data_IF_260486072945
#
_entry.id   IF_260486072945
#
_cell.length_a   1.000
_cell.length_b   1.000
_cell.length_c   1.000
_cell.angle_alpha   90.00
_cell.angle_beta   90.00
_cell.angle_gamma   90.00
#
_symmetry.space_group_name_H-M   'P 1'
#
loop_
_entity.id
_entity.type
_entity.pdbx_description
1 polymer ?
#
# COMPACT_ATOMS: atom_id res chain seq x y z
N UNK A 1 -15.23 93.45 -6.05
CA UNK A 1 -14.95 92.58 -6.90
C UNK A 1 -14.19 91.66 -5.80
N UNK A 2 -15.44 90.57 -5.26
CA UNK A 2 -15.02 89.59 -3.81
C UNK A 2 -14.11 88.35 -4.51
N UNK A 3 -13.21 88.20 -3.85
CA UNK A 3 -12.52 86.47 -4.20
C UNK A 3 -13.03 85.85 -3.28
N UNK A 4 -13.37 84.55 -3.93
CA UNK A 4 -13.70 83.59 -2.89
C UNK A 4 -12.57 82.83 -2.73
N UNK A 5 -12.25 82.38 -1.76
CA UNK A 5 -11.47 81.07 -1.00
C UNK A 5 -12.05 79.96 -0.80
N UNK A 6 -11.32 79.05 -1.95
CA UNK A 6 -11.42 77.69 -2.00
C UNK A 6 -10.51 76.96 -1.13
N UNK A 7 -11.21 76.30 -0.02
CA UNK A 7 -10.54 75.12 0.78
C UNK A 7 -10.64 73.73 -0.10
N UNK A 8 -9.02 73.26 0.10
CA UNK A 8 -8.68 71.76 -0.53
C UNK A 8 -9.05 71.33 0.39
N UNK A 9 -9.82 69.96 0.84
CA UNK A 9 -9.84 69.13 1.95
C UNK A 9 -9.37 68.11 1.01
N UNK A 10 -8.17 67.36 1.81
CA UNK A 10 -7.42 66.43 1.16
C UNK A 10 -8.10 64.95 2.05
N UNK A 11 -8.67 63.77 1.86
CA UNK A 11 -8.73 62.88 2.30
C UNK A 11 -7.99 61.38 2.08
N UNK A 12 -7.29 62.04 3.28
CA UNK A 12 -6.41 60.35 3.51
C UNK A 12 -7.38 59.34 3.77
N UNK A 13 -7.71 58.36 2.57
CA UNK A 13 -8.58 56.98 3.31
C UNK A 13 -7.76 56.19 3.58
N UNK A 14 -8.01 55.57 4.82
CA UNK A 14 -7.22 54.26 5.61
C UNK A 14 -8.14 53.21 4.78
N UNK A 15 -7.20 52.83 3.46
CA UNK A 15 -7.69 51.11 3.49
C UNK A 15 -7.50 50.00 4.40
N UNK A 16 -8.54 49.75 4.70
CA UNK A 16 -8.79 48.68 6.05
C UNK A 16 -8.87 47.27 5.46
N UNK A 17 -7.95 46.80 4.91
CA UNK A 17 -7.73 44.80 4.53
C UNK A 17 -8.06 44.44 5.32
N UNK A 18 -9.32 44.32 5.28
CA UNK A 18 -10.07 42.66 6.26
C UNK A 18 -9.62 42.02 6.06
N UNK A 19 -8.70 40.88 6.20
CA UNK A 19 -8.58 39.76 6.47
C UNK A 19 -9.50 39.02 6.56
N UNK A 20 -10.30 38.07 5.63
CA UNK A 20 -11.21 37.01 5.46
C UNK A 20 -10.34 36.15 6.14
N UNK A 21 -10.56 35.81 7.16
CA UNK A 21 -10.16 34.52 7.92
C UNK A 21 -10.88 33.34 7.55
N UNK A 22 -10.71 32.95 6.38
CA UNK A 22 -11.66 31.22 5.70
C UNK A 22 -11.54 30.60 6.93
N UNK A 23 -12.18 30.30 8.13
CA UNK A 23 -12.69 29.04 8.92
C UNK A 23 -12.36 27.32 8.36
N UNK A 24 -11.00 27.26 8.97
CA UNK A 24 -10.22 25.96 8.51
C UNK A 24 -11.25 25.09 8.65
N UNK A 25 -12.05 24.44 7.40
CA UNK A 25 -13.26 23.20 7.49
C UNK A 25 -12.69 22.46 8.60
N UNK A 26 -13.16 22.24 9.59
CA UNK A 26 -12.89 21.20 10.80
C UNK A 26 -12.84 19.68 9.75
N UNK A 27 -11.96 19.23 9.85
CA UNK A 27 -11.24 17.32 9.50
C UNK A 27 -12.71 16.75 9.77
N UNK A 28 -13.11 16.36 8.44
CA UNK A 28 -14.21 15.62 9.05
C UNK A 28 -14.32 13.96 8.71
N UNK A 29 -14.84 13.72 9.93
CA UNK A 29 -14.31 11.68 9.96
C UNK A 29 -15.84 11.44 9.74
N UNK A 30 -15.58 10.22 9.13
CA UNK A 30 -16.54 9.36 8.41
C UNK A 30 -15.94 8.67 9.03
N UNK A 31 -17.36 6.87 9.09
CA UNK A 31 -16.70 5.89 10.42
C UNK A 31 -17.21 4.57 9.07
N UNK A 32 -16.60 4.01 8.94
CA UNK A 32 -17.00 2.82 8.46
C UNK A 32 -17.31 1.30 9.11
N UNK A 33 -18.24 0.59 9.49
CA UNK A 33 -17.76 -0.72 10.08
C UNK A 33 -18.74 -1.81 9.44
N UNK A 34 -18.65 -2.96 9.52
CA UNK A 34 -19.30 -3.75 9.02
C UNK A 34 -20.48 -4.47 9.14
N UNK A 35 -21.16 -3.96 10.53
CA UNK A 35 -22.55 -3.67 11.04
C UNK A 35 -23.19 -2.07 10.76
N UNK A 36 -22.57 -1.66 10.03
CA UNK A 36 -23.10 -0.69 9.32
C UNK A 36 -24.09 -0.40 8.62
N UNK A 37 -24.82 0.72 7.46
CA UNK A 37 -25.67 0.93 7.00
C UNK A 37 -25.21 2.50 5.85
N UNK A 38 -25.11 2.00 4.29
CA UNK A 38 -24.90 2.87 3.48
C UNK A 38 -26.09 4.18 3.59
N UNK A 39 -27.33 4.13 4.34
CA UNK A 39 -28.25 4.98 4.66
C UNK A 39 -27.70 6.02 5.86
N UNK A 40 -26.70 5.22 6.97
CA UNK A 40 -26.78 6.30 7.82
C UNK A 40 -25.76 7.01 7.53
N UNK A 41 -25.25 8.31 8.51
CA UNK A 41 -24.97 9.78 8.60
C UNK A 41 -23.16 9.56 8.45
N UNK A 42 -22.73 8.18 8.86
CA UNK A 42 -21.21 8.01 8.39
C UNK A 42 -20.70 8.35 10.51
N UNK A 43 -21.55 8.75 11.35
CA UNK A 43 -21.09 9.02 12.44
C UNK A 43 -20.66 7.89 13.22
N UNK A 44 -19.87 8.04 14.26
CA UNK A 44 -19.06 6.80 15.06
C UNK A 44 -20.21 5.86 15.51
N UNK A 45 -21.87 6.61 15.74
CA UNK A 45 -22.92 6.09 16.08
C UNK A 45 -23.51 5.55 14.97
N UNK A 46 -23.37 5.78 14.07
CA UNK A 46 -24.70 5.04 12.88
C UNK A 46 -23.15 5.46 11.72
N UNK A 47 -22.40 4.27 11.71
CA UNK A 47 -21.21 4.03 10.36
C UNK A 47 -21.85 3.58 9.28
N UNK A 48 -21.00 3.88 8.00
CA UNK A 48 -21.58 3.48 6.48
C UNK A 48 -21.04 2.07 6.87
N UNK A 49 -21.49 1.04 5.96
CA UNK A 49 -21.47 -0.39 5.34
C UNK A 49 -20.34 -0.57 4.89
N UNK A 50 -20.13 0.42 4.09
CA UNK A 50 -18.75 -0.04 2.74
C UNK A 50 -18.21 1.65 2.88
N UNK A 51 -16.66 0.99 2.45
CA UNK A 51 -15.71 2.17 2.60
C UNK A 51 -15.76 2.91 1.49
N UNK A 52 -16.16 2.31 0.35
CA UNK A 52 -16.74 2.90 -0.85
C UNK A 52 -17.66 4.27 -0.65
N UNK A 53 -18.45 3.62 -0.27
CA UNK A 53 -19.59 4.94 0.55
C UNK A 53 -18.77 6.50 0.71
N UNK A 54 -17.91 5.81 1.95
CA UNK A 54 -17.05 6.50 3.08
C UNK A 54 -16.27 7.84 1.85
N UNK A 55 -15.43 7.12 1.02
CA UNK A 55 -15.02 7.51 -0.20
C UNK A 55 -15.47 8.74 -1.18
N UNK A 56 -16.70 8.08 -1.80
CA UNK A 56 -17.72 8.71 -2.58
C UNK A 56 -18.13 10.54 -1.42
N UNK A 57 -17.76 10.72 -0.29
CA UNK A 57 -18.44 11.71 0.37
C UNK A 57 -17.18 12.46 1.25
N UNK A 58 -16.01 11.71 1.22
CA UNK A 58 -14.87 12.21 2.09
C UNK A 58 -14.33 13.51 1.07
N UNK A 59 -14.08 14.76 2.26
CA UNK A 59 -13.54 15.92 1.27
C UNK A 59 -12.21 15.73 1.83
N UNK A 60 -11.04 17.14 1.06
CA UNK A 60 -9.98 17.03 1.58
C UNK A 60 -10.02 17.40 3.23
N UNK A 61 -8.76 17.06 3.44
CA UNK A 61 -8.39 17.06 4.86
C UNK A 61 -9.32 15.77 5.84
N UNK A 62 -10.60 15.39 5.36
CA UNK A 62 -10.71 14.20 5.86
C UNK A 62 -10.63 12.99 6.49
N UNK A 63 -10.81 12.37 7.19
CA UNK A 63 -10.80 11.20 7.34
C UNK A 63 -11.76 10.16 7.49
N UNK A 64 -10.92 8.59 6.73
CA UNK A 64 -12.41 7.51 6.85
C UNK A 64 -11.24 6.83 8.00
N UNK A 65 -12.62 6.81 8.92
CA UNK A 65 -12.31 5.81 10.09
C UNK A 65 -12.97 4.17 9.78
N UNK A 66 -12.21 3.01 9.72
CA UNK A 66 -12.79 1.71 9.23
C UNK A 66 -12.71 1.51 10.65
N UNK A 67 -13.68 0.79 10.95
CA UNK A 67 -13.68 -0.42 12.50
C UNK A 67 -13.13 -2.00 11.92
N UNK A 68 -12.93 -2.59 12.56
CA UNK A 68 -12.22 -3.60 12.55
C UNK A 68 -13.17 -4.88 12.16
N UNK A 69 -12.92 -5.94 11.28
CA UNK A 69 -13.93 -6.75 10.77
C UNK A 69 -12.99 -6.78 9.34
N UNK A 70 -14.21 -8.00 8.41
CA UNK A 70 -14.16 -8.60 7.28
C UNK A 70 -14.94 -7.92 6.70
N UNK A 71 -14.22 -6.92 5.95
CA UNK A 71 -14.71 -6.55 4.56
C UNK A 71 -14.80 -6.92 2.75
N UNK A 72 -15.90 -7.96 3.08
CA UNK A 72 -16.39 -9.02 1.65
C UNK A 72 -16.76 -7.94 0.35
N UNK A 73 -15.73 -7.59 -0.64
CA UNK A 73 -16.13 -6.46 -1.74
C UNK A 73 -16.72 -7.33 -3.02
N UNK A 74 -18.06 -6.86 -3.57
CA UNK A 74 -18.45 -7.26 -4.71
C UNK A 74 -18.35 -6.51 -5.96
N UNK A 75 -17.38 -5.00 -5.15
CA UNK A 75 -16.81 -4.50 -6.40
C UNK A 75 -15.11 -3.92 -6.13
N UNK A 76 -13.96 -3.49 -6.65
CA UNK A 76 -13.23 -2.97 -5.79
C UNK A 76 -13.59 -1.60 -5.34
N UNK A 77 -12.51 -0.92 -4.55
CA UNK A 77 -12.70 0.12 -4.33
C UNK A 77 -11.68 1.12 -4.72
N UNK A 78 -12.67 2.17 -5.40
CA UNK A 78 -12.22 3.04 -6.51
C UNK A 78 -11.85 4.66 -5.65
N UNK A 79 -10.10 4.51 -5.88
CA UNK A 79 -9.93 6.33 -5.04
C UNK A 79 -9.59 7.16 -5.95
N UNK A 80 -10.28 7.31 -6.62
CA UNK A 80 -9.90 8.84 -7.77
C UNK A 80 -10.09 9.96 -7.92
N UNK A 81 -10.35 10.54 -6.45
CA UNK A 81 -10.09 11.87 -6.25
C UNK A 81 -9.47 12.11 -5.50
N UNK A 82 -8.28 12.98 -5.16
CA UNK A 82 -7.11 13.86 -4.71
C UNK A 82 -7.85 14.82 -4.14
N UNK A 83 -6.45 14.61 -2.57
CA UNK A 83 -6.64 15.45 -1.28
C UNK A 83 -6.07 16.58 -1.47
N UNK A 84 -5.48 17.90 -1.27
CA UNK A 84 -4.18 18.16 -1.45
C UNK A 84 -2.72 18.22 -0.70
N UNK A 85 -1.96 18.95 -1.03
CA UNK A 85 -0.49 19.12 -0.26
C UNK A 85 -0.41 19.20 1.33
N UNK A 86 -2.09 20.18 1.42
CA UNK A 86 -1.81 21.15 2.46
C UNK A 86 -3.58 20.27 3.31
N UNK A 87 -4.09 19.44 2.84
CA UNK A 87 -5.61 18.61 3.00
C UNK A 87 -5.24 17.08 2.48
N UNK A 88 -4.47 16.69 2.75
CA UNK A 88 -4.45 15.32 2.79
C UNK A 88 -5.53 14.34 3.19
N UNK A 89 -6.12 13.00 2.06
CA UNK A 89 -7.55 12.64 3.08
C UNK A 89 -6.89 11.23 3.54
N UNK A 90 -7.17 10.68 4.84
CA UNK A 90 -6.96 10.00 4.84
C UNK A 90 -8.04 8.32 4.88
N UNK A 91 -7.28 7.46 4.65
CA UNK A 91 -8.16 6.27 5.36
C UNK A 91 -7.31 5.45 5.76
N UNK A 92 -8.00 4.97 7.15
CA UNK A 92 -7.47 4.26 8.20
C UNK A 92 -8.41 3.39 8.52
N UNK A 93 -7.79 2.16 9.45
CA UNK A 93 -8.26 1.40 10.70
C UNK A 93 -8.28 2.21 11.75
N UNK A 94 -9.37 2.08 12.44
CA UNK A 94 -9.67 2.67 13.52
C UNK A 94 -8.93 2.56 14.44
N UNK A 95 -8.32 3.00 15.49
CA UNK A 95 -7.57 2.62 16.87
C UNK A 95 -6.16 1.70 15.92
N UNK A 96 -5.97 0.50 17.37
CA UNK A 96 -5.68 -0.59 16.89
C UNK A 96 -6.48 -1.89 16.36
N UNK A 97 -7.65 -1.68 15.77
CA UNK A 97 -8.51 -2.59 14.97
C UNK A 97 -8.22 -3.13 14.21
N UNK A 98 -8.15 -4.91 13.62
CA UNK A 98 -7.94 -4.95 12.39
C UNK A 98 -8.83 -5.20 11.13
N UNK A 99 -8.04 -4.23 10.02
CA UNK A 99 -9.24 -4.65 9.04
C UNK A 99 -8.75 -5.03 8.21
N UNK A 100 -9.77 -6.21 7.55
CA UNK A 100 -9.24 -6.95 6.28
C UNK A 100 -10.39 -6.77 5.25
N UNK A 101 -9.73 -6.18 4.21
CA UNK A 101 -10.05 -5.74 2.85
C UNK A 101 -10.44 -7.06 1.80
N UNK A 102 -11.14 -7.96 1.65
CA UNK A 102 -11.53 -9.23 1.28
C UNK A 102 -11.55 -8.99 -0.26
N UNK A 103 -11.01 -9.47 -1.28
CA UNK A 103 -11.31 -8.97 -2.84
C UNK A 103 -11.85 -10.25 -3.24
N UNK A 104 -11.57 -11.68 -2.58
CA UNK A 104 -12.16 -12.97 -2.87
C UNK A 104 -13.61 -13.08 -3.90
N UNK A 105 -14.86 -12.19 -3.76
CA UNK A 105 -15.80 -12.00 -4.71
C UNK A 105 -15.52 -11.34 -5.76
N UNK A 106 -14.81 -10.34 -6.10
CA UNK A 106 -14.14 -9.64 -7.39
C UNK A 106 -14.51 -10.31 -8.51
N UNK A 107 -14.24 -9.23 -9.70
CA UNK A 107 -13.73 -9.87 -11.14
C UNK A 107 -12.54 -10.39 -10.89
N UNK A 108 -11.90 -11.34 -11.63
CA UNK A 108 -10.78 -11.63 -12.26
C UNK A 108 -9.83 -12.14 -10.74
N UNK A 109 -10.31 -12.97 -10.00
CA UNK A 109 -9.88 -13.47 -8.69
C UNK A 109 -10.21 -14.93 -8.51
N UNK A 110 -9.70 -15.61 -9.04
CA UNK A 110 -8.49 -15.53 -9.57
C UNK A 110 -9.13 -15.07 -11.06
N UNK A 111 -7.93 -14.67 -12.12
CA UNK A 111 -8.39 -14.54 -13.30
C UNK A 111 -8.33 -16.12 -14.09
N UNK A 112 -8.92 -16.09 -15.15
CA UNK A 112 -8.30 -17.47 -15.95
C UNK A 112 -7.42 -17.33 -16.58
N UNK A 113 -6.53 -18.20 -16.82
CA UNK A 113 -5.05 -18.49 -17.58
C UNK A 113 -4.99 -17.88 -19.01
N UNK A 114 -3.97 -16.74 -18.96
CA UNK A 114 -3.68 -16.07 -20.41
C UNK A 114 -4.74 -14.85 -20.31
N UNK A 115 -5.89 -14.58 -19.61
CA UNK A 115 -6.85 -13.44 -19.70
C UNK A 115 -5.89 -12.40 -19.47
N UNK A 116 -6.55 -11.06 -19.67
CA UNK A 116 -6.37 -9.74 -19.30
C UNK A 116 -7.03 -8.92 -18.52
N UNK A 117 -6.67 -8.82 -16.69
CA UNK A 117 -7.46 -7.78 -16.24
C UNK A 117 -7.80 -6.39 -16.59
N UNK A 118 -8.80 -5.99 -17.18
CA UNK A 118 -9.03 -4.30 -17.38
C UNK A 118 -8.25 -3.44 -16.12
N UNK A 119 -7.68 -2.43 -16.62
CA UNK A 119 -6.71 -1.27 -15.85
C UNK A 119 -8.04 -0.73 -14.48
N UNK A 120 -8.96 -0.57 -14.88
CA UNK A 120 -9.66 -0.01 -13.78
C UNK A 120 -10.35 -1.11 -12.78
N UNK A 121 -10.09 -2.72 -12.85
CA UNK A 121 -10.59 -3.60 -12.37
C UNK A 121 -9.13 -4.24 -11.50
N UNK A 122 -7.87 -3.68 -11.70
CA UNK A 122 -6.76 -3.96 -10.97
C UNK A 122 -7.04 -3.80 -9.54
N UNK A 123 -6.88 -4.35 -8.63
CA UNK A 123 -6.43 -3.71 -7.14
C UNK A 123 -8.28 -4.51 -6.53
N UNK A 124 -7.86 -4.61 -5.15
CA UNK A 124 -9.02 -4.65 -4.48
C UNK A 124 -9.15 -3.14 -4.20
N UNK A 125 -7.78 -1.94 -3.59
CA UNK A 125 -7.95 -1.35 -4.03
C UNK A 125 -7.06 -0.20 -5.31
N UNK A 126 -8.00 0.13 -5.83
CA UNK A 126 -7.29 0.74 -7.40
C UNK A 126 -7.68 2.33 -6.73
N UNK A 127 -6.50 2.74 -7.72
CA UNK A 127 -6.26 4.04 -7.15
C UNK A 127 -5.66 4.95 -8.17
N UNK A 128 -6.32 5.99 -8.59
CA UNK A 128 -5.72 7.11 -9.63
C UNK A 128 -5.82 8.61 -8.92
N UNK A 129 -5.28 8.65 -8.05
CA UNK A 129 -5.33 9.74 -6.88
C UNK A 129 -3.87 10.04 -6.37
N UNK A 130 -4.65 11.50 -5.61
CA UNK A 130 -2.71 11.86 -5.11
C UNK A 130 -3.24 12.19 -4.04
N UNK A 131 -2.07 12.95 -2.77
CA UNK A 131 -2.24 13.24 -1.57
C UNK A 131 -3.64 12.42 -0.75
N UNK A 132 -3.47 11.00 -0.50
CA UNK A 132 -3.55 10.34 0.24
C UNK A 132 -3.19 9.64 0.98
N UNK A 133 -3.37 9.31 2.62
CA UNK A 133 -2.94 8.54 3.34
C UNK A 133 -3.91 6.96 3.57
N UNK A 134 -3.10 5.93 3.58
CA UNK A 134 -3.64 4.85 4.02
C UNK A 134 -3.05 3.93 4.58
N UNK A 135 -4.00 3.72 5.58
CA UNK A 135 -2.92 3.37 7.29
C UNK A 135 -3.59 2.26 7.75
N UNK A 136 -2.98 0.97 8.36
CA UNK A 136 -3.29 0.05 9.02
C UNK A 136 -4.46 -0.99 8.39
N UNK A 137 -4.33 -1.25 7.01
CA UNK A 137 -5.43 -1.90 6.37
C UNK A 137 -4.60 -3.38 5.69
N UNK A 138 -5.31 -4.05 5.87
CA UNK A 138 -4.94 -5.93 5.54
C UNK A 138 -5.62 -6.06 4.04
N UNK A 139 -5.32 -6.21 2.85
CA UNK A 139 -5.54 -6.18 1.69
C UNK A 139 -5.49 -8.25 1.05
N UNK A 140 -6.48 -8.70 0.94
CA UNK A 140 -6.21 -10.30 0.82
C UNK A 140 -7.15 -10.59 -0.57
N UNK A 141 -6.70 -11.66 -1.13
CA UNK A 141 -7.39 -12.17 -2.34
C UNK A 141 -8.14 -11.36 -3.16
N UNK A 142 -7.40 -9.98 -3.46
CA UNK A 142 -7.68 -8.86 -4.62
C UNK A 142 -6.93 -9.67 -5.98
N UNK A 143 -7.33 -9.19 -7.08
CA UNK A 143 -6.71 -9.24 -8.31
C UNK A 143 -5.61 -8.56 -8.40
N UNK A 144 -5.25 -7.55 -7.29
CA UNK A 144 -4.16 -7.25 -7.14
C UNK A 144 -4.45 -6.29 -5.57
N UNK A 145 -3.59 -6.42 -4.85
CA UNK A 145 -3.79 -5.99 -3.55
C UNK A 145 -3.90 -4.45 -3.18
N UNK A 146 -3.36 -3.47 -3.75
CA UNK A 146 -3.14 -2.00 -3.44
C UNK A 146 -2.44 -2.25 -5.46
N UNK A 147 -3.38 -1.90 -6.21
CA UNK A 147 -3.02 -0.63 -7.55
C UNK A 147 -2.94 0.46 -7.87
N UNK A 148 -2.10 0.92 -7.69
CA UNK A 148 -1.60 2.64 -7.44
C UNK A 148 -1.03 2.80 -9.66
N UNK A 149 -2.19 3.98 -10.04
CA UNK A 149 -1.43 4.42 -11.25
C UNK A 149 -1.89 5.95 -11.52
N UNK A 150 -0.40 6.72 -11.77
CA UNK A 150 -0.17 7.91 -11.85
C UNK A 150 -0.45 8.24 -10.69
N UNK A 151 -0.26 7.69 -9.19
CA UNK A 151 -0.57 8.29 -8.23
C UNK A 151 0.77 9.51 -7.48
N UNK A 152 0.27 10.27 -7.27
CA UNK A 152 1.51 11.26 -6.31
C UNK A 152 1.26 11.67 -5.25
N UNK A 153 2.49 11.61 -4.34
CA UNK A 153 2.42 12.26 -2.91
C UNK A 153 1.51 11.30 -1.90
N UNK A 154 1.31 10.59 -2.41
CA UNK A 154 0.36 9.50 -1.31
C UNK A 154 1.55 8.50 0.23
N UNK A 155 1.27 8.56 1.11
CA UNK A 155 1.49 7.61 2.47
C UNK A 155 0.90 6.56 2.34
N UNK A 156 1.47 5.39 2.18
CA UNK A 156 0.99 4.10 2.33
C UNK A 156 1.76 3.91 3.93
N UNK A 157 1.11 3.17 4.92
CA UNK A 157 1.65 3.07 6.18
C UNK A 157 0.67 2.06 6.65
N UNK A 158 1.51 0.90 7.47
CA UNK A 158 1.34 -0.22 8.06
C UNK A 158 0.38 -1.09 7.01
N UNK A 159 0.56 -1.33 6.04
CA UNK A 159 -0.61 -2.02 5.31
C UNK A 159 0.34 -3.35 5.24
N UNK A 160 -0.59 -4.70 5.35
CA UNK A 160 -0.63 -5.94 4.68
C UNK A 160 -1.12 -6.34 3.24
N UNK A 161 -0.26 -6.69 2.61
CA UNK A 161 -0.98 -7.21 1.02
C UNK A 161 -0.37 -8.93 1.05
N UNK A 162 -1.15 -9.71 1.21
CA UNK A 162 -1.09 -11.08 1.24
C UNK A 162 -2.31 -11.73 0.75
N UNK A 163 -1.76 -12.62 -0.35
CA UNK A 163 -2.76 -13.80 -0.90
C UNK A 163 -3.43 -13.46 -2.07
N UNK A 164 -2.82 -12.23 -2.72
CA UNK A 164 -4.01 -12.23 -3.55
C UNK A 164 -3.42 -12.57 -5.08
N UNK A 165 -4.21 -12.14 -6.24
CA UNK A 165 -4.18 -12.90 -6.97
C UNK A 165 -2.98 -12.15 -8.29
N UNK A 166 -2.14 -11.53 -7.87
CA UNK A 166 -1.02 -10.63 -8.47
C UNK A 166 -0.45 -10.53 -7.83
N UNK A 167 0.69 -9.01 -8.02
CA UNK A 167 1.26 -8.23 -7.17
C UNK A 167 0.58 -7.87 -5.96
N UNK A 168 1.04 -7.71 -4.60
CA UNK A 168 0.83 -7.13 -3.39
C UNK A 168 0.21 -5.64 -3.61
N UNK A 169 1.04 -5.22 -3.70
CA UNK A 169 1.33 -3.55 -3.91
C UNK A 169 2.09 -3.31 -5.01
N UNK A 170 1.30 -2.13 -5.81
CA UNK A 170 1.90 -1.68 -6.79
C UNK A 170 1.67 -0.80 -7.54
N UNK A 171 2.87 0.59 -7.74
CA UNK A 171 2.62 1.58 -8.41
C UNK A 171 3.26 1.88 -10.01
N UNK A 172 2.70 2.16 -10.63
CA UNK A 172 2.42 2.20 -12.06
C UNK A 172 2.35 3.36 -13.13
N UNK A 173 3.08 3.76 -14.07
CA UNK A 173 2.96 4.92 -14.81
C UNK A 173 3.75 5.82 -14.16
N UNK A 174 3.25 7.12 -14.18
CA UNK A 174 4.12 8.44 -13.59
C UNK A 174 3.70 8.16 -12.49
N UNK A 175 3.91 7.46 -11.60
CA UNK A 175 3.12 7.79 -10.23
C UNK A 175 4.38 8.21 -9.65
N UNK A 176 4.95 9.39 -8.80
CA UNK A 176 5.93 10.26 -8.25
C UNK A 176 5.57 10.17 -7.54
N UNK A 177 7.09 10.35 -6.13
CA UNK A 177 6.89 11.04 -4.62
C UNK A 177 5.89 10.33 -3.71
N UNK A 178 5.69 8.84 -3.82
CA UNK A 178 4.92 7.94 -2.85
C UNK A 178 5.52 7.56 -1.80
N UNK A 179 5.33 7.56 -0.72
CA UNK A 179 5.99 6.90 0.76
C UNK A 179 5.28 5.58 1.08
N UNK A 180 5.91 4.86 0.87
CA UNK A 180 5.63 3.27 1.26
C UNK A 180 6.19 2.98 3.19
N UNK A 181 5.83 2.88 3.90
CA UNK A 181 6.58 2.72 5.42
C UNK A 181 5.45 1.06 5.90
N UNK A 182 6.45 0.31 5.98
CA UNK A 182 6.09 -0.56 7.10
C UNK A 182 4.88 -1.85 6.45
N UNK A 183 5.09 -1.92 5.17
CA UNK A 183 4.44 -2.88 4.32
C UNK A 183 5.18 -4.21 4.73
N UNK A 184 4.16 -5.17 4.65
CA UNK A 184 4.11 -6.93 4.82
C UNK A 184 3.47 -6.70 3.53
N UNK A 185 4.23 -7.93 2.60
CA UNK A 185 3.46 -8.61 1.60
C UNK A 185 4.32 -9.74 1.08
N UNK A 186 3.24 -10.74 0.80
CA UNK A 186 3.57 -12.25 1.47
C UNK A 186 2.08 -13.03 0.94
N UNK A 187 2.55 -14.18 0.08
CA UNK A 187 1.74 -15.26 -0.37
C UNK A 187 0.84 -14.68 -1.30
N UNK A 188 1.70 -13.53 -2.21
CA UNK A 188 1.10 -13.27 -3.68
C UNK A 188 1.17 -13.73 -4.29
N UNK A 189 0.25 -14.59 -5.60
CA UNK A 189 0.55 -15.30 -6.90
C UNK A 189 0.05 -14.89 -8.05
N UNK A 190 0.56 -15.04 -9.13
CA UNK A 190 -0.41 -14.82 -10.27
C UNK A 190 -0.90 -16.65 -10.71
N UNK A 191 -1.80 -17.28 -10.62
CA UNK A 191 -2.34 -18.53 -11.62
C UNK A 191 -2.70 -17.73 -12.89
N UNK A 192 -3.29 -16.72 -13.14
CA UNK A 192 -3.31 -16.44 -14.66
C UNK A 192 -2.01 -16.44 -15.44
N UNK A 193 -0.84 -16.27 -14.70
CA UNK A 193 0.25 -15.94 -15.94
C UNK A 193 1.32 -17.26 -15.14
N UNK A 194 0.95 -18.56 -14.57
CA UNK A 194 1.79 -19.51 -14.26
C UNK A 194 2.55 -18.99 -12.82
N UNK A 195 2.43 -17.73 -12.27
CA UNK A 195 3.05 -17.48 -11.14
C UNK A 195 4.28 -16.47 -11.78
N UNK A 196 4.72 -16.38 -12.74
CA UNK A 196 5.47 -15.26 -13.16
C UNK A 196 5.87 -13.74 -13.32
N UNK A 197 4.43 -13.33 -12.36
CA UNK A 197 4.21 -11.37 -12.11
C UNK A 197 3.94 -11.08 -10.93
N UNK A 198 3.75 -12.42 -10.34
CA UNK A 198 3.12 -11.51 -8.59
C UNK A 198 4.28 -11.24 -8.08
N UNK A 199 4.78 -9.66 -7.64
CA UNK A 199 5.58 -9.56 -6.68
C UNK A 199 4.59 -9.05 -5.17
N UNK A 200 5.95 -9.04 -4.01
CA UNK A 200 5.34 -8.60 -3.05
C UNK A 200 5.11 -7.21 -2.89
N UNK A 201 6.00 -5.95 -3.86
CA UNK A 201 6.04 -4.88 -4.09
C UNK A 201 6.51 -4.56 -5.31
N UNK A 202 5.39 -4.10 -6.36
CA UNK A 202 6.06 -3.85 -7.79
C UNK A 202 5.90 -2.34 -7.84
N UNK A 203 7.26 -1.97 -8.22
CA UNK A 203 7.46 -0.44 -8.53
C UNK A 203 8.00 -0.40 -10.15
N UNK A 204 6.68 -0.32 -10.70
CA UNK A 204 7.06 -0.79 -12.79
C UNK A 204 6.17 0.34 -13.34
N UNK A 205 7.20 0.10 -14.81
CA UNK A 205 6.19 0.22 -15.72
C UNK A 205 6.01 1.98 -15.86
N UNK A 206 6.93 3.00 -15.42
CA UNK A 206 6.47 4.14 -15.42
C UNK A 206 7.61 5.13 -15.69
N UNK A 207 7.55 6.64 -15.93
CA UNK A 207 8.85 7.70 -15.84
C UNK A 207 8.73 8.42 -13.85
N UNK A 208 7.76 8.05 -13.37
CA UNK A 208 7.16 8.87 -12.17
C UNK A 208 8.98 8.29 -11.03
N UNK A 209 9.46 9.76 -10.76
CA UNK A 209 10.40 9.95 -9.12
C UNK A 209 10.06 9.90 -8.07
N UNK A 210 10.75 9.78 -7.50
CA UNK A 210 10.86 10.45 -5.80
C UNK A 210 10.23 9.43 -5.27
N UNK A 211 9.70 8.36 -5.37
CA UNK A 211 8.81 7.40 -4.67
C UNK A 211 9.90 6.44 -3.73
N UNK A 212 9.45 6.32 -2.36
CA UNK A 212 10.99 6.14 -1.41
C UNK A 212 10.00 5.06 -0.65
N UNK A 213 10.49 3.83 -0.43
CA UNK A 213 10.32 2.70 0.42
C UNK A 213 11.39 3.30 2.02
N UNK A 214 10.80 3.39 3.12
CA UNK A 214 11.27 3.08 4.29
C UNK A 214 11.53 1.72 4.76
N UNK A 215 12.61 1.61 4.14
CA UNK A 215 13.05 -0.36 4.56
C UNK A 215 13.18 0.01 6.06
N UNK A 216 12.42 -0.26 6.87
CA UNK A 216 12.41 -0.85 7.87
C UNK A 216 12.42 -2.45 7.75
N UNK A 217 13.75 -2.71 7.63
CA UNK A 217 14.06 -4.22 8.04
C UNK A 217 14.00 -4.13 9.49
N UNK A 218 12.63 -5.03 10.02
CA UNK A 218 12.69 -5.19 11.33
C UNK A 218 13.36 -5.96 11.79
N UNK A 219 13.38 -6.55 12.99
CA UNK A 219 14.18 -7.74 13.68
C UNK A 219 13.96 -8.80 13.02
N UNK A 220 14.69 -9.25 11.91
CA UNK A 220 14.86 -10.45 11.58
C UNK A 220 15.81 -11.22 12.50
N UNK A 221 14.95 -12.28 13.03
CA UNK A 221 15.46 -13.07 13.96
C UNK A 221 15.95 -14.62 13.62
N UNK A 222 17.04 -15.08 12.71
CA UNK A 222 17.54 -15.79 12.48
C UNK A 222 18.04 -17.14 13.28
N UNK A 223 17.55 -18.47 13.31
CA UNK A 223 18.04 -19.71 14.04
C UNK A 223 18.42 -20.63 12.95
N UNK A 224 18.91 -21.22 13.35
CA UNK A 224 19.32 -22.96 12.68
C UNK A 224 19.56 -22.80 11.47
N UNK A 225 20.34 -21.54 11.03
CA UNK A 225 21.55 -21.57 9.59
C UNK A 225 22.70 -21.68 9.79
N UNK A 226 23.36 -22.10 9.43
CA UNK A 226 24.93 -22.43 8.94
C UNK A 226 25.58 -20.88 9.44
N UNK A 227 25.36 -19.71 9.32
CA UNK A 227 25.94 -18.47 9.84
C UNK A 227 25.32 -18.23 11.32
N UNK A 228 24.48 -18.80 12.04
CA UNK A 228 24.27 -18.48 13.42
C UNK A 228 24.76 -19.56 14.08
N UNK A 229 25.76 -20.57 13.88
CA UNK A 229 26.24 -21.46 14.67
C UNK A 229 28.16 -20.91 14.84
N UNK A 230 28.20 -20.14 15.79
CA UNK A 230 29.44 -19.64 15.99
C UNK A 230 30.38 -20.47 16.02
N UNK A 231 32.26 -20.78 15.51
CA UNK A 231 32.93 -21.43 15.43
C UNK A 231 33.87 -21.23 14.85
N UNK A 232 34.79 -22.25 14.60
CA UNK A 232 35.72 -22.53 13.59
C UNK A 232 35.78 -23.45 13.45
N UNK A 233 35.21 -24.07 11.81
CA UNK A 233 34.77 -24.99 11.14
C UNK A 233 35.90 -26.03 10.26
N UNK A 234 36.51 -27.38 10.79
CA UNK A 234 36.84 -27.88 9.66
C UNK A 234 35.91 -28.18 8.33
N UNK A 235 36.04 -28.11 7.37
CA UNK A 235 35.07 -28.21 5.99
C UNK A 235 36.22 -29.40 5.43
N UNK A 236 34.92 -30.55 5.18
CA UNK A 236 35.46 -32.13 4.19
C UNK A 236 35.94 -31.70 3.07
N UNK A 237 35.43 -30.46 2.30
CA UNK A 237 36.17 -29.77 0.82
C UNK A 237 35.54 -28.68 0.92
N UNK A 238 36.42 -27.69 0.46
CA UNK A 238 36.17 -26.15 -0.50
C UNK A 238 36.27 -25.92 -1.49
N UNK A 239 36.64 -27.36 -2.84
CA UNK A 239 36.17 -27.52 -3.98
C UNK A 239 35.07 -27.34 -4.41
N UNK A 240 34.89 -26.27 -4.84
CA UNK A 240 33.46 -25.99 -5.68
C UNK A 240 33.45 -26.75 -7.12
N UNK A 241 34.28 -27.47 -7.45
CA UNK A 241 34.09 -28.22 -8.53
C UNK A 241 33.13 -29.23 -8.16
N UNK A 242 33.12 -29.81 -6.97
CA UNK A 242 32.44 -30.86 -6.66
C UNK A 242 31.07 -31.05 -6.91
N UNK A 243 30.35 -29.23 -7.02
CA UNK A 243 29.05 -29.05 -6.98
C UNK A 243 28.41 -28.72 -8.40
N UNK A 244 29.07 -29.01 -9.34
CA UNK A 244 29.81 -28.09 -10.86
C UNK A 244 29.02 -29.43 -11.50
N UNK A 245 28.05 -29.39 -12.46
CA UNK A 245 27.53 -30.38 -13.08
C UNK A 245 26.01 -30.83 -13.31
N UNK A 246 25.83 -31.62 -14.63
CA UNK A 246 24.15 -31.75 -14.50
C UNK A 246 23.81 -32.58 -13.44
N UNK A 247 22.48 -32.67 -12.91
CA UNK A 247 21.58 -33.28 -12.23
C UNK A 247 21.97 -34.61 -12.18
N UNK A 248 21.48 -35.72 -11.17
CA UNK A 248 21.21 -36.52 -11.65
C UNK A 248 19.74 -37.05 -12.58
N UNK A 249 19.50 -38.06 -13.39
CA UNK A 249 18.66 -38.33 -14.44
C UNK A 249 17.08 -38.21 -13.74
N UNK A 250 17.00 -38.17 -12.47
CA UNK A 250 15.90 -37.91 -11.75
C UNK A 250 15.66 -36.65 -11.17
N UNK A 251 16.53 -35.85 -11.56
CA UNK A 251 16.51 -34.63 -11.15
C UNK A 251 17.35 -34.33 -9.97
N UNK A 252 17.54 -34.99 -9.16
CA UNK A 252 17.66 -34.54 -7.89
C UNK A 252 19.08 -34.15 -7.89
N UNK A 253 19.85 -33.73 -6.78
CA UNK A 253 20.95 -32.38 -6.66
C UNK A 253 21.88 -33.69 -5.99
N UNK A 254 23.16 -34.14 -7.26
CA UNK A 254 24.48 -34.79 -6.76
C UNK A 254 24.73 -34.62 -4.96
N UNK A 255 24.98 -35.33 -4.39
CA UNK A 255 25.64 -34.97 -3.07
C UNK A 255 26.90 -34.85 -3.24
N UNK A 256 27.15 -33.87 -2.20
CA UNK A 256 28.52 -33.39 -2.19
C UNK A 256 29.36 -33.43 -1.12
N UNK A 257 30.35 -33.30 -0.47
CA UNK A 257 31.33 -32.91 0.52
C UNK A 257 31.45 -31.17 0.35
N UNK A 258 31.27 -30.55 -0.59
CA UNK A 258 31.83 -29.07 -0.61
C UNK A 258 30.66 -28.57 0.67
N UNK A 259 31.35 -27.85 1.56
CA UNK A 259 31.40 -26.93 2.68
C UNK A 259 30.38 -27.79 3.39
N UNK A 260 31.01 -29.30 3.52
CA UNK A 260 30.06 -30.36 4.93
C UNK A 260 31.30 -30.33 5.99
N UNK A 261 30.40 -30.23 7.20
CA UNK A 261 31.40 -30.34 8.41
C UNK A 261 32.04 -31.59 8.58
N UNK A 262 33.16 -31.60 9.24
CA UNK A 262 34.33 -32.92 8.92
C UNK A 262 33.86 -34.03 10.19
N UNK A 263 32.90 -33.30 11.11
CA UNK A 263 32.90 -34.22 11.67
C UNK A 263 31.49 -34.71 11.68
N UNK A 264 30.56 -34.63 10.40
CA UNK A 264 29.66 -35.00 9.95
C UNK A 264 28.22 -34.17 10.01
N UNK A 265 27.78 -33.44 11.39
CA UNK A 265 27.05 -32.55 11.56
C UNK A 265 26.56 -32.14 10.43
N UNK A 266 24.99 -32.19 10.25
CA UNK A 266 23.89 -31.61 9.41
C UNK A 266 23.74 -30.53 9.87
N UNK A 267 24.56 -29.44 8.95
CA UNK A 267 24.15 -28.14 9.13
C UNK A 267 24.11 -27.10 7.92
N UNK A 268 22.97 -26.69 7.41
CA UNK A 268 22.59 -26.09 6.40
C UNK A 268 20.78 -26.36 6.38
N UNK A 269 20.43 -25.79 5.04
CA UNK A 269 18.88 -26.76 4.75
C UNK A 269 18.61 -27.75 4.90
N UNK A 270 18.20 -28.69 5.83
CA UNK A 270 17.94 -29.99 5.18
C UNK A 270 16.88 -29.88 3.95
N UNK A 271 17.28 -30.53 2.89
CA UNK A 271 16.61 -30.68 1.29
C UNK A 271 15.84 -32.09 1.32
#
# INVERSE_FOLDING_TARGET
MKLRNVLTATITGAVLSAVFQVPASAATTLYVATNGNDANAGTQAAPFATIQKAISLITPGGTIAVRGGTYALSSNIQITRSGTSSAPITLTAYGSERVIIDGEALGYTPGAVGSTIPAAQRGAIHMEASYWKLAGLEIINGPYGVYCAGCNNNTFERLVTRDNYETGFQLQNSSANNLILNLDSYGNRDPRKNGESADGLGIKEGSGDGNATAVALGSSTASGNSWNIAGTWTLTSTDASTITGARAADGAIRPSSFLVPSDGASVGAEI
#
